data_IF_481005186412
#
_entry.id   IF_481005186412
#
_cell.length_a   1.000
_cell.length_b   1.000
_cell.length_c   1.000
_cell.angle_alpha   90.00
_cell.angle_beta   90.00
_cell.angle_gamma   90.00
#
_symmetry.space_group_name_H-M   'P 1'
#
loop_
_entity.id
_entity.type
_entity.pdbx_description
1 polymer ?
#
# COMPACT_ATOMS: atom_id res chain seq x y z
N UNK A 1 78.39 -60.41 54.67
CA UNK A 1 77.13 -60.31 53.29
C UNK A 1 75.80 -60.78 54.19
N UNK A 2 75.23 -60.99 55.04
CA UNK A 2 74.20 -61.55 55.80
C UNK A 2 73.53 -59.86 55.91
N UNK A 3 74.24 -59.29 56.72
CA UNK A 3 73.34 -57.81 56.73
C UNK A 3 73.19 -57.07 55.39
N UNK A 4 73.72 -57.39 54.54
CA UNK A 4 73.65 -56.37 52.89
C UNK A 4 72.47 -57.48 52.38
N UNK A 5 72.08 -59.16 52.70
CA UNK A 5 71.25 -59.97 51.71
C UNK A 5 70.05 -59.46 52.42
N UNK A 6 69.46 -59.41 53.66
CA UNK A 6 68.86 -58.62 54.74
C UNK A 6 68.16 -57.35 53.84
N UNK A 7 68.88 -56.15 53.73
CA UNK A 7 68.36 -55.19 53.41
C UNK A 7 68.07 -55.19 51.80
N UNK A 8 68.43 -55.97 50.81
CA UNK A 8 67.98 -56.13 49.60
C UNK A 8 66.61 -56.88 49.93
N UNK A 9 66.64 -58.21 50.83
CA UNK A 9 65.53 -58.52 50.79
C UNK A 9 64.63 -57.74 51.09
N UNK A 10 64.34 -56.82 52.41
CA UNK A 10 63.13 -55.85 52.44
C UNK A 10 63.32 -54.83 51.57
N UNK A 11 64.13 -54.39 50.33
CA UNK A 11 63.80 -53.95 49.87
C UNK A 11 62.99 -54.52 48.37
N UNK A 12 63.64 -55.90 48.11
CA UNK A 12 62.13 -55.85 47.36
C UNK A 12 61.25 -56.57 47.64
N UNK A 13 60.94 -56.53 49.14
CA UNK A 13 59.25 -57.11 49.70
C UNK A 13 58.28 -55.81 49.37
N UNK A 14 59.51 -54.74 49.72
CA UNK A 14 59.00 -53.23 49.71
C UNK A 14 58.07 -52.84 48.29
N UNK A 15 59.52 -52.96 47.44
CA UNK A 15 58.81 -53.17 46.24
C UNK A 15 57.85 -53.79 45.42
N UNK A 16 58.04 -55.01 45.70
CA UNK A 16 56.92 -56.37 45.27
C UNK A 16 55.76 -55.47 45.89
N UNK A 17 55.26 -55.59 47.28
CA UNK A 17 54.35 -54.63 47.70
C UNK A 17 53.17 -53.79 46.77
N UNK A 18 54.78 -52.82 46.73
CA UNK A 18 54.15 -51.41 45.94
C UNK A 18 54.12 -51.67 44.46
N UNK A 19 54.49 -52.22 44.00
CA UNK A 19 53.99 -52.51 42.65
C UNK A 19 52.58 -53.56 42.55
N UNK A 20 52.31 -54.55 43.57
CA UNK A 20 50.74 -55.35 43.32
C UNK A 20 49.91 -54.20 44.27
N UNK A 21 50.37 -53.02 44.74
CA UNK A 21 49.00 -52.35 45.81
C UNK A 21 48.64 -51.86 44.37
N UNK A 22 50.09 -51.18 43.32
CA UNK A 22 49.11 -50.48 42.26
C UNK A 22 48.38 -51.50 41.09
N UNK A 23 48.18 -52.46 41.04
CA UNK A 23 47.98 -53.37 40.72
C UNK A 23 46.71 -54.49 40.79
N UNK A 24 46.33 -53.90 42.52
CA UNK A 24 44.98 -54.23 42.98
C UNK A 24 44.06 -53.10 43.06
N UNK A 25 44.85 -52.15 43.00
CA UNK A 25 44.08 -50.47 42.73
C UNK A 25 43.57 -50.04 41.44
N UNK A 26 44.88 -50.59 40.24
CA UNK A 26 44.17 -50.63 38.44
C UNK A 26 43.31 -51.51 38.75
N UNK A 27 42.08 -51.51 39.15
CA UNK A 27 40.92 -52.36 39.05
C UNK A 27 40.36 -51.80 37.12
N UNK A 28 40.74 -52.76 36.59
CA UNK A 28 39.86 -52.47 35.02
C UNK A 28 38.42 -52.25 35.30
N UNK A 29 38.07 -50.96 35.33
CA UNK A 29 36.67 -51.07 35.10
C UNK A 29 36.11 -51.51 34.36
N UNK A 30 35.39 -52.48 34.23
CA UNK A 30 34.93 -52.96 33.00
C UNK A 30 33.36 -52.29 32.77
N UNK A 31 32.42 -52.37 31.53
CA UNK A 31 31.02 -52.33 31.00
C UNK A 31 30.43 -52.17 32.36
N UNK A 32 29.63 -51.42 32.79
CA UNK A 32 28.85 -51.41 34.10
C UNK A 32 27.38 -52.04 33.54
N UNK A 33 27.37 -52.51 32.32
CA UNK A 33 26.00 -53.20 31.88
C UNK A 33 26.36 -54.33 30.94
N UNK A 34 25.32 -55.07 31.26
CA UNK A 34 25.37 -56.28 30.51
C UNK A 34 25.18 -56.45 29.04
N UNK A 35 25.72 -56.61 27.82
CA UNK A 35 25.68 -56.93 26.80
C UNK A 35 23.88 -57.03 26.46
N UNK A 36 23.44 -56.36 25.98
CA UNK A 36 23.16 -55.64 24.92
C UNK A 36 22.99 -53.72 25.41
N UNK A 37 23.22 -53.92 26.97
CA UNK A 37 22.98 -52.49 27.64
C UNK A 37 24.29 -51.47 27.23
N UNK A 38 23.91 -50.13 26.86
CA UNK A 38 24.82 -49.19 26.93
C UNK A 38 25.13 -49.17 25.17
N UNK A 39 24.85 -49.34 24.43
CA UNK A 39 25.20 -49.82 23.00
C UNK A 39 24.90 -48.15 22.44
N UNK A 40 25.31 -47.88 21.50
CA UNK A 40 24.70 -47.08 20.79
C UNK A 40 23.46 -47.54 20.09
N UNK A 41 22.20 -46.40 20.04
CA UNK A 41 21.10 -46.90 19.19
C UNK A 41 21.53 -47.56 17.70
N UNK A 42 20.44 -48.51 17.24
CA UNK A 42 20.98 -49.05 16.51
C UNK A 42 20.68 -48.10 14.89
N UNK A 43 21.52 -48.66 14.29
CA UNK A 43 21.73 -47.87 13.25
C UNK A 43 20.05 -47.25 12.48
N UNK A 44 20.24 -46.17 11.86
CA UNK A 44 19.52 -45.36 11.06
C UNK A 44 18.48 -46.36 10.05
N UNK A 45 19.10 -47.17 9.80
CA UNK A 45 18.39 -47.82 8.47
C UNK A 45 17.45 -49.09 9.22
N UNK A 46 17.87 -49.68 10.70
CA UNK A 46 17.31 -51.17 11.46
C UNK A 46 17.06 -50.69 12.72
N UNK A 47 17.15 -49.82 13.34
CA UNK A 47 16.22 -49.19 14.55
C UNK A 47 14.95 -48.33 14.44
N UNK A 48 14.47 -48.18 15.35
CA UNK A 48 12.69 -47.57 15.48
C UNK A 48 13.23 -46.59 16.27
N UNK A 49 14.62 -45.88 16.65
CA UNK A 49 14.84 -44.90 17.44
C UNK A 49 15.25 -43.71 16.63
N UNK A 50 14.79 -42.35 17.10
CA UNK A 50 15.52 -41.28 16.42
C UNK A 50 17.17 -41.30 16.72
N UNK A 51 17.94 -40.98 15.21
CA UNK A 51 19.45 -40.48 15.88
C UNK A 51 19.35 -39.20 15.71
N UNK A 52 19.56 -38.82 17.67
CA UNK A 52 20.11 -37.50 18.02
C UNK A 52 20.99 -37.09 17.83
N UNK A 53 21.56 -35.70 17.16
CA UNK A 53 23.10 -35.36 17.71
C UNK A 53 23.12 -34.29 18.20
N UNK A 54 23.59 -34.23 19.17
CA UNK A 54 23.31 -33.08 20.07
C UNK A 54 24.44 -31.75 20.20
N UNK A 55 25.17 -31.76 18.82
CA UNK A 55 25.90 -30.44 17.98
C UNK A 55 25.64 -30.57 16.40
N UNK A 56 25.81 -29.72 15.60
CA UNK A 56 26.19 -29.64 14.00
C UNK A 56 26.41 -30.33 13.33
N UNK A 57 25.27 -30.66 12.62
CA UNK A 57 25.40 -31.78 11.58
C UNK A 57 26.13 -30.68 10.14
N UNK A 58 27.53 -31.36 9.47
CA UNK A 58 27.40 -30.49 8.20
C UNK A 58 27.46 -32.04 7.34
N UNK A 59 27.09 -31.40 6.16
CA UNK A 59 26.79 -32.24 4.64
C UNK A 59 27.19 -31.30 3.91
N UNK A 60 27.82 -31.86 2.69
CA UNK A 60 27.90 -31.67 1.75
C UNK A 60 26.85 -30.95 0.96
N UNK A 61 25.49 -31.83 0.78
CA UNK A 61 24.51 -31.58 0.07
C UNK A 61 23.28 -32.54 1.04
N UNK A 62 22.60 -32.01 0.98
CA UNK A 62 21.09 -32.72 1.64
C UNK A 62 20.28 -32.86 1.11
N UNK A 63 19.77 -34.09 0.72
CA UNK A 63 18.31 -34.29 -0.08
C UNK A 63 17.74 -35.46 0.52
N UNK A 64 16.00 -34.71 1.08
CA UNK A 64 15.15 -35.40 2.00
C UNK A 64 13.96 -35.85 0.63
N UNK A 65 14.19 -37.17 0.60
CA UNK A 65 12.94 -37.25 0.01
C UNK A 65 11.49 -37.64 0.66
N UNK A 66 10.96 -36.69 0.54
CA UNK A 66 9.42 -36.68 1.56
C UNK A 66 8.96 -35.55 1.92
N UNK A 67 8.28 -35.26 3.28
CA UNK A 67 8.44 -33.85 4.15
C UNK A 67 9.39 -34.03 4.84
N UNK A 68 10.31 -32.63 5.17
CA UNK A 68 10.96 -32.23 5.90
C UNK A 68 10.49 -31.88 7.12
N UNK A 69 10.47 -31.73 7.89
CA UNK A 69 10.15 -31.35 9.68
C UNK A 69 11.45 -30.96 10.20
N UNK A 70 11.26 -29.45 10.32
CA UNK A 70 12.14 -28.51 11.50
C UNK A 70 11.47 -27.93 12.61
N UNK A 71 12.01 -28.81 14.06
CA UNK A 71 11.29 -27.99 14.98
C UNK A 71 11.69 -26.52 15.52
N UNK A 72 12.66 -25.66 14.99
CA UNK A 72 13.55 -24.80 15.69
C UNK A 72 13.55 -24.40 14.09
N UNK A 73 13.79 -22.53 14.09
CA UNK A 73 14.13 -21.82 12.89
C UNK A 73 15.04 -22.36 12.01
N UNK A 74 14.67 -22.54 10.87
CA UNK A 74 15.31 -22.36 9.58
C UNK A 74 16.57 -21.04 9.35
N UNK A 75 17.28 -20.84 9.21
CA UNK A 75 18.16 -20.00 8.81
C UNK A 75 18.91 -20.66 7.30
N UNK A 76 18.78 -19.65 6.22
CA UNK A 76 19.25 -19.40 5.40
C UNK A 76 20.43 -18.32 4.70
N UNK A 77 21.76 -18.37 5.28
CA UNK A 77 22.84 -17.24 5.36
C UNK A 77 22.48 -16.54 6.71
N UNK A 78 21.73 -17.28 7.42
CA UNK A 78 21.39 -16.62 8.93
C UNK A 78 21.93 -17.47 9.76
N UNK A 79 22.77 -16.97 10.81
CA UNK A 79 23.08 -17.99 11.93
C UNK A 79 22.61 -18.00 13.13
N UNK A 80 21.59 -17.19 13.60
CA UNK A 80 20.60 -16.98 14.71
C UNK A 80 19.25 -16.60 14.03
N UNK A 81 18.67 -17.21 13.29
CA UNK A 81 17.25 -17.16 12.95
C UNK A 81 16.17 -16.13 13.79
N UNK A 82 15.54 -15.04 13.52
CA UNK A 82 14.74 -14.36 14.50
C UNK A 82 13.30 -14.96 14.12
N UNK A 83 13.10 -15.36 12.67
CA UNK A 83 11.43 -15.98 12.36
C UNK A 83 11.72 -17.70 11.75
N UNK A 84 10.53 -17.88 11.81
CA UNK A 84 10.73 -19.07 11.78
C UNK A 84 11.46 -20.00 10.51
N UNK A 85 11.55 -19.16 9.77
CA UNK A 85 12.47 -18.89 8.45
C UNK A 85 12.73 -17.43 8.31
N UNK A 86 13.93 -17.62 8.21
CA UNK A 86 14.83 -16.32 8.26
C UNK A 86 16.27 -16.56 6.85
N UNK A 87 15.91 -15.54 5.97
CA UNK A 87 16.52 -15.80 4.70
C UNK A 87 17.54 -13.92 4.23
N UNK A 88 18.77 -14.19 4.65
CA UNK A 88 19.93 -13.19 4.56
C UNK A 88 20.12 -13.19 2.43
N UNK A 89 19.15 -12.67 2.15
CA UNK A 89 18.45 -12.83 0.46
C UNK A 89 16.72 -13.04 0.33
N UNK A 90 17.07 -12.91 -1.32
CA UNK A 90 15.53 -12.95 -1.77
C UNK A 90 14.57 -14.40 -1.33
N UNK A 91 13.27 -14.39 -1.49
CA UNK A 91 12.73 -15.48 -1.65
C UNK A 91 12.47 -15.65 -3.04
N UNK A 92 12.52 -16.59 -3.69
CA UNK A 92 11.71 -16.95 -5.14
C UNK A 92 10.24 -17.62 -5.34
N UNK A 93 9.50 -16.72 -5.27
CA UNK A 93 8.13 -17.33 -5.60
C UNK A 93 7.22 -17.78 -6.59
N UNK A 94 7.11 -19.65 -6.44
CA UNK A 94 6.14 -20.10 -7.61
C UNK A 94 5.01 -19.76 -8.03
N UNK A 95 4.20 -20.39 -8.90
CA UNK A 95 3.30 -20.49 -8.88
C UNK A 95 2.24 -21.29 -7.97
N UNK A 96 1.17 -21.59 -7.66
CA UNK A 96 0.22 -22.25 -6.79
C UNK A 96 -0.87 -22.88 -7.30
N UNK A 97 -1.61 -23.97 -7.20
CA UNK A 97 -3.09 -24.22 -7.70
C UNK A 97 -3.57 -24.68 -6.41
N UNK A 98 -3.00 -25.00 -4.96
CA UNK A 98 -3.31 -25.25 -3.85
C UNK A 98 -3.73 -24.31 -3.16
N UNK A 99 -5.18 -23.79 -3.48
CA UNK A 99 -5.63 -22.98 -2.64
C UNK A 99 -5.82 -23.31 -1.18
N UNK A 100 -5.37 -23.15 -0.20
CA UNK A 100 -4.71 -23.34 1.18
C UNK A 100 -4.62 -21.93 1.83
N UNK A 101 -5.27 -21.36 2.80
CA UNK A 101 -5.26 -20.24 3.60
C UNK A 101 -3.78 -19.61 3.84
N UNK A 102 -3.18 -18.60 3.63
CA UNK A 102 -2.05 -17.72 3.94
C UNK A 102 -0.86 -18.47 3.14
N UNK A 103 -1.38 -19.19 1.87
CA UNK A 103 -0.42 -19.58 0.41
C UNK A 103 -0.06 -18.43 -0.30
N UNK A 104 0.51 -18.27 -0.64
CA UNK A 104 1.42 -17.29 -1.26
C UNK A 104 2.18 -17.59 -2.53
N UNK A 105 1.40 -16.92 -3.72
CA UNK A 105 1.81 -17.43 -5.56
C UNK A 105 2.27 -15.91 -6.03
N UNK A 106 3.27 -16.60 -6.85
CA UNK A 106 3.49 -15.72 -7.94
C UNK A 106 3.21 -16.24 -9.41
N UNK A 107 2.25 -15.32 -10.23
CA UNK A 107 1.13 -15.77 -11.35
C UNK A 107 2.17 -15.83 -12.51
N UNK A 108 3.20 -15.19 -12.46
CA UNK A 108 3.94 -14.62 -13.68
C UNK A 108 3.75 -13.03 -13.63
N UNK A 109 3.03 -12.30 -13.66
CA UNK A 109 2.56 -11.33 -13.76
C UNK A 109 2.04 -10.36 -11.92
N UNK A 110 1.78 -11.02 -10.92
CA UNK A 110 1.19 -10.53 -9.51
C UNK A 110 1.32 -11.73 -8.54
N UNK A 111 2.25 -10.96 -7.62
CA UNK A 111 2.08 -11.64 -6.30
C UNK A 111 0.87 -11.74 -5.52
N UNK A 112 0.23 -13.35 -5.08
CA UNK A 112 -1.03 -13.01 -4.58
C UNK A 112 -0.93 -13.79 -3.10
N UNK A 113 -1.83 -13.53 -2.13
CA UNK A 113 -1.98 -14.36 -0.92
C UNK A 113 -3.45 -15.29 -1.22
N UNK A 114 -3.77 -16.24 -1.45
CA UNK A 114 -4.92 -17.05 -0.55
C UNK A 114 -5.47 -16.76 0.84
N UNK A 115 -6.56 -15.98 0.96
CA UNK A 115 -7.23 -15.31 1.91
C UNK A 115 -8.35 -16.61 2.68
N UNK A 116 -8.39 -17.66 1.58
CA UNK A 116 -9.05 -18.92 2.20
C UNK A 116 -10.62 -19.03 1.66
N UNK A 117 -10.43 -17.91 0.61
CA UNK A 117 -11.97 -18.27 0.00
C UNK A 117 -11.39 -18.29 -1.72
N UNK A 118 -10.31 -16.84 -1.77
CA UNK A 118 -9.83 -16.61 -3.21
C UNK A 118 -8.56 -15.97 -3.41
N UNK A 119 -7.92 -16.16 -4.20
CA UNK A 119 -6.09 -15.32 -4.53
C UNK A 119 -6.62 -13.80 -4.66
N UNK A 120 -5.69 -13.19 -3.46
CA UNK A 120 -5.82 -11.57 -3.37
C UNK A 120 -4.80 -10.94 -3.43
N UNK A 121 -4.52 -10.27 -4.83
CA UNK A 121 -3.42 -9.44 -4.76
C UNK A 121 -2.95 -8.88 -3.76
N UNK A 122 -1.56 -8.73 -3.62
CA UNK A 122 -0.36 -7.87 -2.51
C UNK A 122 0.26 -6.61 -3.44
N UNK A 123 -0.08 -6.79 -4.75
CA UNK A 123 0.70 -5.21 -5.62
C UNK A 123 -0.73 -4.48 -6.57
N UNK A 124 -1.81 -4.79 -6.35
CA UNK A 124 -2.98 -4.37 -6.64
C UNK A 124 -3.03 -3.50 -5.39
N UNK A 125 -1.96 -2.64 -4.57
CA UNK A 125 -2.78 -1.58 -3.84
C UNK A 125 -3.99 -0.85 -4.53
N UNK A 126 -5.25 -0.76 -3.67
CA UNK A 126 -5.66 0.55 -3.91
C UNK A 126 -5.14 2.14 -3.56
N UNK A 127 -5.21 2.13 -4.98
CA UNK A 127 -4.07 3.78 -5.24
C UNK A 127 -5.29 4.46 -3.93
N UNK A 128 -3.66 4.71 -2.92
CA UNK A 128 -4.21 5.62 -2.17
C UNK A 128 -4.47 6.81 -2.48
N UNK A 129 -5.75 7.44 -2.11
CA UNK A 129 -6.22 8.39 -2.69
C UNK A 129 -5.19 10.03 -2.76
N UNK A 130 -5.30 10.27 -3.54
CA UNK A 130 -4.06 11.72 -3.85
C UNK A 130 -4.64 12.34 -2.52
N UNK A 131 -3.60 12.46 -1.60
CA UNK A 131 -3.93 13.24 -0.04
C UNK A 131 -5.04 14.52 -0.64
N UNK A 132 -6.75 13.48 -0.13
CA UNK A 132 -7.22 14.35 -0.28
C UNK A 132 -7.47 15.62 0.33
N UNK A 133 -7.31 16.78 -0.48
CA UNK A 133 -7.58 17.98 -0.01
C UNK A 133 -8.74 17.99 1.45
N UNK A 134 -8.30 18.88 2.70
CA UNK A 134 -9.38 18.72 3.60
C UNK A 134 -10.85 18.24 3.45
N UNK A 135 -11.19 19.53 2.49
CA UNK A 135 -12.22 20.09 2.17
C UNK A 135 -12.85 19.29 0.87
N UNK A 136 -12.34 18.04 0.40
CA UNK A 136 -13.06 17.22 -0.90
C UNK A 136 -14.52 16.86 -0.05
N UNK A 137 -14.49 15.99 1.18
CA UNK A 137 -15.87 16.01 1.71
C UNK A 137 -16.62 16.72 2.07
N UNK A 138 -16.18 17.65 2.57
CA UNK A 138 -17.01 18.95 2.55
C UNK A 138 -17.61 19.07 1.41
N UNK A 139 -17.20 19.38 0.00
CA UNK A 139 -17.56 19.52 -1.18
C UNK A 139 -18.80 18.49 -1.63
N UNK A 140 -18.54 17.29 -1.40
CA UNK A 140 -18.70 16.55 -1.87
C UNK A 140 -20.49 16.28 -0.98
N UNK A 141 -20.67 16.77 0.26
CA UNK A 141 -21.75 17.12 1.38
C UNK A 141 -22.74 18.36 0.84
N UNK A 142 -21.27 19.04 0.31
CA UNK A 142 -22.13 20.31 -0.28
C UNK A 142 -22.65 20.13 -1.70
N UNK A 143 -23.35 18.94 -1.86
CA UNK A 143 -23.85 18.31 -3.11
C UNK A 143 -22.58 19.23 -4.83
N UNK A 144 -21.28 19.71 -4.10
CA UNK A 144 -20.47 20.25 -5.33
C UNK A 144 -19.83 19.03 -5.70
N UNK A 145 -18.59 19.59 -6.79
CA UNK A 145 -17.85 18.82 -7.75
C UNK A 145 -16.70 19.29 -7.27
N UNK A 146 -15.52 18.48 -6.61
CA UNK A 146 -14.41 19.25 -6.33
C UNK A 146 -13.05 19.25 -7.65
N UNK A 147 -12.54 20.49 -7.23
CA UNK A 147 -11.36 20.06 -8.55
C UNK A 147 -9.76 20.18 -7.65
N UNK A 148 -9.06 19.32 -7.61
CA UNK A 148 -7.55 19.49 -6.60
C UNK A 148 -6.73 20.34 -7.10
N UNK A 149 -6.66 20.73 -8.62
CA UNK A 149 -5.86 21.28 -9.17
C UNK A 149 -5.70 23.30 -8.68
N UNK A 150 -7.04 23.73 -8.24
CA UNK A 150 -7.19 24.95 -7.55
C UNK A 150 -8.29 24.95 -6.35
N UNK A 151 -8.11 23.73 -5.80
CA UNK A 151 -8.95 23.58 -4.68
C UNK A 151 -9.93 24.40 -4.08
N UNK A 152 -10.89 23.94 -5.11
CA UNK A 152 -12.42 24.44 -5.52
C UNK A 152 -13.43 23.76 -5.68
N UNK A 153 -14.31 24.00 -4.70
CA UNK A 153 -15.50 23.05 -5.08
C UNK A 153 -16.62 24.16 -5.94
N UNK A 154 -16.84 23.37 -7.11
CA UNK A 154 -17.78 24.18 -8.05
C UNK A 154 -18.81 23.03 -7.51
N UNK A 155 -20.65 24.38 -6.59
CA UNK A 155 -21.76 24.01 -6.45
C UNK A 155 -22.58 24.28 -7.10
N UNK A 156 -23.77 24.24 -7.57
CA UNK A 156 -25.09 24.28 -8.55
C UNK A 156 -25.32 25.48 -8.09
N UNK A 157 -25.61 26.62 -8.74
CA UNK A 157 -26.30 27.94 -8.28
C UNK A 157 -25.76 28.93 -8.08
N UNK A 158 -25.89 29.94 -7.53
CA UNK A 158 -25.54 31.57 -8.05
C UNK A 158 -24.43 31.70 -6.53
N UNK A 159 -24.39 31.39 -5.11
CA UNK A 159 -24.09 31.33 -3.99
C UNK A 159 -23.40 30.16 -3.34
N UNK A 160 -22.57 30.39 -2.55
CA UNK A 160 -21.39 29.33 -2.17
C UNK A 160 -22.59 28.79 -0.93
N UNK A 161 -22.32 27.41 -0.48
CA UNK A 161 -23.07 27.08 1.06
C UNK A 161 -22.56 27.46 1.88
N UNK A 162 -23.02 27.64 3.41
CA UNK A 162 -22.53 28.20 4.54
C UNK A 162 -21.27 27.65 5.22
N UNK A 163 -20.26 28.85 5.03
CA UNK A 163 -18.83 28.14 5.61
C UNK A 163 -18.43 28.25 4.53
N UNK A 164 -18.43 28.71 3.22
CA UNK A 164 -18.10 28.36 1.77
C UNK A 164 -17.88 29.76 1.43
N UNK A 165 -16.93 30.27 0.87
CA UNK A 165 -16.98 31.61 0.06
C UNK A 165 -16.58 31.71 -1.32
N UNK A 166 -16.86 32.50 -2.12
CA UNK A 166 -16.51 32.33 -3.86
C UNK A 166 -15.13 32.71 -4.21
N UNK A 167 -14.88 31.28 -4.56
CA UNK A 167 -13.40 31.92 -5.36
C UNK A 167 -13.21 32.63 -6.81
N UNK A 168 -12.66 33.66 -6.01
CA UNK A 168 -12.51 34.77 -6.90
C UNK A 168 -13.82 34.90 -8.48
N UNK A 169 -13.85 34.98 -9.23
CA UNK A 169 -14.99 34.42 -10.12
C UNK A 169 -15.19 33.01 -10.71
N UNK A 170 -14.53 32.11 -10.41
CA UNK A 170 -14.47 30.89 -11.04
C UNK A 170 -16.25 30.31 -10.56
N UNK A 171 -17.04 30.22 -12.13
CA UNK A 171 -17.51 29.87 -12.22
C UNK A 171 -18.29 28.98 -13.86
N UNK A 172 -19.42 28.49 -13.73
CA UNK A 172 -20.08 28.17 -15.13
C UNK A 172 -21.10 28.94 -16.03
N UNK A 173 -21.29 29.14 -17.00
CA UNK A 173 -22.28 30.33 -17.50
C UNK A 173 -23.08 29.43 -18.44
N UNK A 174 -24.09 29.81 -18.80
CA UNK A 174 -24.93 29.12 -20.39
C UNK A 174 -24.99 30.13 -20.66
N UNK A 175 -24.87 30.29 -22.11
CA UNK A 175 -25.26 31.11 -23.20
C UNK A 175 -26.56 31.53 -22.57
N UNK A 176 -26.96 32.82 -23.45
CA UNK A 176 -28.03 33.36 -23.18
C UNK A 176 -28.56 34.66 -24.42
N UNK A 177 -30.03 33.97 -24.87
CA UNK A 177 -29.92 35.31 -25.92
C UNK A 177 -31.36 36.32 -25.78
N UNK A 178 -31.43 37.29 -25.86
CA UNK A 178 -32.34 38.32 -25.68
C UNK A 178 -32.52 39.00 -26.76
N UNK A 179 -33.45 39.10 -27.44
CA UNK A 179 -34.11 40.28 -28.37
C UNK A 179 -34.51 41.33 -27.69
N UNK A 180 -34.23 42.55 -27.83
CA UNK A 180 -35.06 43.98 -28.08
C UNK A 180 -35.99 43.95 -30.19
N UNK A 181 -36.80 44.91 -30.23
CA UNK A 181 -36.86 45.16 -30.79
C UNK A 181 -36.18 45.88 -32.40
N UNK A 182 -35.33 46.03 -31.71
CA UNK A 182 -33.98 46.77 -32.38
C UNK A 182 -32.80 45.95 -32.55
N UNK A 183 -32.26 45.11 -32.02
CA UNK A 183 -31.20 44.65 -31.97
C UNK A 183 -31.36 43.18 -30.92
N UNK A 184 -30.62 42.22 -31.29
CA UNK A 184 -30.54 41.06 -30.67
C UNK A 184 -29.01 40.87 -29.80
N UNK A 185 -29.03 40.28 -28.91
CA UNK A 185 -27.59 40.14 -28.06
C UNK A 185 -27.97 38.93 -27.51
N UNK A 186 -26.45 38.02 -27.61
CA UNK A 186 -26.08 36.94 -26.95
C UNK A 186 -25.08 37.14 -26.56
N UNK A 187 -25.07 35.73 -25.15
CA UNK A 187 -23.42 35.96 -24.00
C UNK A 187 -23.10 34.59 -24.67
N UNK A 188 -21.73 34.75 -24.47
CA UNK A 188 -21.35 33.08 -23.94
C UNK A 188 -21.64 32.47 -22.97
N UNK A 189 -20.64 31.25 -23.17
CA UNK A 189 -20.70 30.49 -22.34
C UNK A 189 -19.36 29.98 -21.73
N UNK A 190 -19.42 29.36 -20.58
CA UNK A 190 -18.44 29.17 -20.06
C UNK A 190 -17.89 27.81 -18.63
N UNK A 191 -17.53 27.19 -18.28
CA UNK A 191 -17.43 26.11 -17.60
C UNK A 191 -16.25 25.88 -17.08
N UNK A 192 -16.26 26.14 -15.46
CA UNK A 192 -15.19 26.62 -14.49
C UNK A 192 -13.78 27.41 -14.82
N UNK A 193 -14.23 28.28 -15.15
CA UNK A 193 -13.11 29.33 -15.32
C UNK A 193 -13.41 30.39 -14.72
N UNK A 194 -12.46 31.04 -13.77
CA UNK A 194 -11.96 32.41 -13.51
C UNK A 194 -12.64 33.55 -14.10
N UNK A 195 -13.80 33.46 -14.52
CA UNK A 195 -14.71 34.32 -15.42
C UNK A 195 -16.07 35.11 -14.59
N UNK A 196 -15.79 36.26 -14.96
CA UNK A 196 -17.13 36.88 -13.94
C UNK A 196 -18.81 36.13 -15.40
N UNK A 197 -19.83 36.97 -14.78
CA UNK A 197 -21.24 36.48 -15.75
C UNK A 197 -20.74 37.96 -17.02
N UNK A 198 -20.87 36.32 -18.32
CA UNK A 198 -20.55 37.26 -19.95
C UNK A 198 -22.07 38.29 -20.04
N UNK A 199 -22.12 39.46 -20.41
CA UNK A 199 -23.08 40.22 -20.71
C UNK A 199 -22.86 41.06 -21.83
N UNK A 200 -24.01 41.81 -22.25
CA UNK A 200 -23.80 42.48 -23.50
C UNK A 200 -25.08 43.23 -23.72
N UNK A 201 -25.36 44.27 -24.68
CA UNK A 201 -26.42 44.89 -24.38
C UNK A 201 -27.06 44.91 -25.70
N UNK A 202 -28.66 45.46 -25.73
CA UNK A 202 -29.30 45.83 -26.82
C UNK A 202 -30.20 46.74 -26.69
N UNK A 203 -31.01 46.77 -27.68
CA UNK A 203 -31.38 48.58 -27.28
C UNK A 203 -32.97 47.88 -27.33
N UNK A 204 -34.04 48.89 -27.17
CA UNK A 204 -35.48 48.94 -27.46
C UNK A 204 -35.92 50.00 -28.79
N UNK A 205 -37.20 49.53 -29.41
CA UNK A 205 -37.45 50.45 -30.31
C UNK A 205 -38.52 51.53 -29.71
N UNK A 206 -38.54 52.62 -29.98
CA UNK A 206 -39.77 53.42 -29.40
C UNK A 206 -40.05 54.14 -31.03
N UNK A 207 -41.65 53.89 -30.76
CA UNK A 207 -42.30 54.26 -31.82
C UNK A 207 -42.75 56.45 -31.94
N UNK A 208 -42.49 56.41 -33.09
CA UNK A 208 -42.42 57.72 -32.95
C UNK A 208 -42.78 58.48 -34.83
N UNK A 209 -43.78 59.81 -34.71
CA UNK A 209 -43.33 60.20 -36.13
C UNK A 209 -41.93 60.86 -36.74
N UNK A 210 -41.97 60.46 -38.02
CA UNK A 210 -40.77 60.65 -38.43
C UNK A 210 -41.24 61.51 -40.30
N UNK A 211 -40.50 62.78 -39.80
CA UNK A 211 -40.63 63.75 -41.33
C UNK A 211 -39.95 63.11 -42.30
N UNK A 212 -40.48 62.67 -43.39
CA UNK A 212 -40.21 62.62 -44.75
C UNK A 212 -39.94 63.70 -45.40
N UNK A 213 -39.05 63.50 -46.33
CA UNK A 213 -38.00 64.45 -47.41
C UNK A 213 -38.92 65.21 -48.03
N UNK A 214 -40.38 64.86 -48.29
CA UNK A 214 -41.17 65.38 -48.69
C UNK A 214 -42.07 66.02 -48.02
N UNK A 215 -42.23 66.09 -46.61
CA UNK A 215 -43.06 66.98 -45.63
C UNK A 215 -43.86 66.69 -45.25
N UNK A 216 -44.04 64.85 -45.08
CA UNK A 216 -45.53 64.16 -44.87
C UNK A 216 -44.76 63.55 -43.26
N UNK A 217 -45.36 63.47 -42.55
CA UNK A 217 -45.11 62.42 -40.87
C UNK A 217 -45.28 61.26 -41.37
N UNK A 218 -44.39 60.42 -41.06
CA UNK A 218 -44.54 59.06 -41.42
C UNK A 218 -44.33 58.00 -40.03
N UNK A 219 -45.45 57.50 -39.25
CA UNK A 219 -45.60 56.77 -37.87
C UNK A 219 -44.42 55.22 -38.62
N UNK A 220 -42.69 55.62 -37.98
CA UNK A 220 -41.93 54.60 -38.19
C UNK A 220 -40.88 54.16 -37.31
N UNK A 221 -41.06 52.90 -36.73
CA UNK A 221 -39.94 51.92 -35.65
C UNK A 221 -38.52 53.13 -35.97
N UNK A 222 -38.31 53.65 -34.96
CA UNK A 222 -37.10 54.05 -35.26
C UNK A 222 -36.07 53.63 -34.06
N UNK A 223 -34.68 53.20 -34.64
CA UNK A 223 -33.51 52.15 -34.41
C UNK A 223 -32.61 53.03 -34.12
N UNK A 224 -32.72 54.40 -34.21
CA UNK A 224 -31.25 55.57 -34.38
C UNK A 224 -30.94 55.67 -32.59
N UNK A 225 -29.37 55.57 -32.91
CA UNK A 225 -28.84 55.51 -31.66
C UNK A 225 -28.25 56.69 -30.76
N UNK A 226 -29.22 57.76 -31.15
CA UNK A 226 -28.87 58.71 -30.27
C UNK A 226 -28.95 59.38 -28.57
N UNK A 227 -29.99 58.54 -28.12
CA UNK A 227 -30.25 59.03 -26.65
C UNK A 227 -31.28 57.40 -25.98
N UNK A 228 -30.59 56.74 -25.74
CA UNK A 228 -31.30 55.34 -24.80
C UNK A 228 -30.66 54.04 -24.32
N UNK A 229 -31.54 54.65 -22.89
CA UNK A 229 -30.75 53.04 -22.32
C UNK A 229 -31.04 52.20 -22.88
N UNK A 230 -29.72 51.77 -22.76
CA UNK A 230 -29.63 49.98 -23.36
C UNK A 230 -29.84 48.92 -22.53
N UNK A 231 -31.00 48.21 -22.54
CA UNK A 231 -31.03 46.71 -21.98
C UNK A 231 -29.83 45.66 -21.55
N UNK A 232 -29.34 45.07 -20.68
CA UNK A 232 -28.63 44.47 -20.27
C UNK A 232 -28.85 42.56 -20.54
N UNK A 233 -28.60 42.16 -21.08
CA UNK A 233 -28.31 40.67 -21.56
C UNK A 233 -27.52 39.69 -20.51
N UNK A 234 -27.57 38.89 -19.61
CA UNK A 234 -26.18 38.52 -19.22
C UNK A 234 -26.59 36.56 -19.19
N UNK A 235 -25.35 35.77 -19.57
CA UNK A 235 -25.71 34.42 -19.31
C UNK A 235 -25.73 34.07 -17.86
N UNK A 236 -26.45 33.08 -17.92
CA UNK A 236 -26.82 32.16 -16.69
C UNK A 236 -26.25 31.83 -16.24
N UNK A 237 -25.47 31.96 -15.13
CA UNK A 237 -24.41 30.88 -13.94
C UNK A 237 -25.25 29.93 -13.71
N UNK A 238 -24.56 29.04 -13.89
CA UNK A 238 -24.82 27.76 -13.62
C UNK A 238 -23.90 26.79 -11.96
N UNK A 239 -23.05 27.27 -12.34
CA UNK A 239 -22.17 26.88 -11.21
C UNK A 239 -21.54 28.23 -10.51
N UNK A 240 -20.96 27.78 -9.12
CA UNK A 240 -19.77 28.67 -8.41
C UNK A 240 -19.10 27.91 -7.42
N UNK A 241 -17.59 28.26 -8.14
CA UNK A 241 -16.16 27.84 -7.35
C UNK A 241 -16.44 28.53 -5.87
N UNK A 242 -16.50 27.53 -4.92
CA UNK A 242 -16.59 28.11 -3.80
C UNK A 242 -14.90 27.81 -2.50
N UNK A 243 -14.52 27.95 -1.94
CA UNK A 243 -13.00 27.70 -1.11
C UNK A 243 -13.81 27.27 0.07
N UNK A 244 -13.25 26.70 1.22
CA UNK A 244 -13.21 27.01 2.49
C UNK A 244 -12.05 27.28 3.20
N UNK A 245 -12.27 28.37 4.06
CA UNK A 245 -11.04 28.85 4.83
C UNK A 245 -10.94 27.94 6.37
#
# INVERSE_FOLDING_TARGET
MQKTLTKILILAFVLTTALGVNYLFAAWVGPTQDPTGGNTAQPVHIGTTDQVKDGGLSLDGLSVFGGGYFQGNVGVGVVTPTEALDVDGGIKVGNSTNANAGTIRWTGTDLEVYNGSAWASLTSGEEAPPAEDPNYTDCINAGGSWVDAISTCYVPGTSCPSGWTPNANYSSTRSNSCSGDCSSCSTGSHVRVNAGIESCTYYSANWGWEETRQGGLIWTRNCGNQNRSGAGCSAVKTEIGCIKN
#
